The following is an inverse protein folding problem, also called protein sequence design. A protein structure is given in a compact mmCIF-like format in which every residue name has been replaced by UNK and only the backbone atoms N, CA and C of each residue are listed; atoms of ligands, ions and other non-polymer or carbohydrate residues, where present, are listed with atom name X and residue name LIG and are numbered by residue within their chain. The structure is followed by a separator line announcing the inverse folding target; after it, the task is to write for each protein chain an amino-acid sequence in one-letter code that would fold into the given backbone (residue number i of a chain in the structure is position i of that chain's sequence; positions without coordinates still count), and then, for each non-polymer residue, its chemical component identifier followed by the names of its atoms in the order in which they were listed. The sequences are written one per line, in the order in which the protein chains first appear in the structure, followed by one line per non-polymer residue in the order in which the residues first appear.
data_IF_603475191142
#
_entry.id   IF_603475191142
#
_cell.length_a   1.000
_cell.length_b   1.000
_cell.length_c   1.000
_cell.angle_alpha   90.00
_cell.angle_beta   90.00
_cell.angle_gamma   90.00
#
_symmetry.space_group_name_H-M   'P 1'
#
loop_
_entity.id
_entity.type
_entity.pdbx_description
1 polymer ?
#
# COMPACT_ATOMS: atom_id res chain seq x y z
N UNK A 1 25.74 -41.34 -25.04
CA UNK A 1 27.17 -40.86 -25.07
C UNK A 1 27.24 -40.96 -23.62
N UNK A 2 28.63 -41.70 -23.66
CA UNK A 2 29.31 -42.19 -22.44
C UNK A 2 30.42 -40.67 -21.88
N UNK A 3 30.37 -40.73 -20.43
CA UNK A 3 31.42 -39.79 -19.82
C UNK A 3 31.79 -38.54 -19.95
N UNK A 4 31.51 -37.55 -18.74
CA UNK A 4 32.40 -37.80 -17.68
C UNK A 4 32.03 -37.10 -16.32
N UNK A 5 31.77 -37.53 -15.76
CA UNK A 5 31.61 -37.03 -13.89
C UNK A 5 32.87 -37.09 -13.41
N UNK A 6 33.69 -35.97 -12.61
CA UNK A 6 34.47 -35.47 -12.18
C UNK A 6 34.42 -34.29 -11.22
N UNK A 7 34.25 -34.47 -10.05
CA UNK A 7 33.86 -33.53 -8.83
C UNK A 7 34.77 -33.86 -8.08
N UNK A 8 35.83 -33.34 -8.57
CA UNK A 8 37.33 -33.10 -7.07
C UNK A 8 37.48 -32.11 -7.23
N UNK A 9 37.86 -31.57 -5.84
CA UNK A 9 38.24 -29.98 -5.08
C UNK A 9 40.03 -30.31 -5.58
N UNK A 10 40.17 -29.16 -6.91
CA UNK A 10 41.62 -29.42 -6.92
C UNK A 10 41.61 -28.25 -8.10
N UNK A 11 41.59 -27.15 -7.85
CA UNK A 11 42.38 -25.58 -8.65
C UNK A 11 41.73 -24.51 -8.19
N UNK A 12 42.39 -23.71 -7.44
CA UNK A 12 43.78 -22.97 -7.37
C UNK A 12 44.05 -22.02 -5.74
N UNK A 13 44.62 -22.20 -5.38
CA UNK A 13 45.04 -21.39 -4.48
C UNK A 13 46.31 -20.57 -4.39
N UNK A 14 46.73 -19.16 -4.70
CA UNK A 14 47.60 -18.53 -3.98
C UNK A 14 48.66 -18.12 -5.47
N UNK A 15 48.89 -17.17 -5.52
CA UNK A 15 49.52 -15.76 -5.01
C UNK A 15 50.12 -14.42 -5.75
N UNK A 16 49.81 -13.38 -5.40
CA UNK A 16 50.48 -12.12 -5.92
C UNK A 16 51.12 -11.43 -7.23
N UNK A 17 50.31 -10.32 -7.15
CA UNK A 17 51.45 -9.11 -8.38
C UNK A 17 50.32 -8.08 -8.38
N UNK A 18 50.67 -6.70 -8.07
CA UNK A 18 50.40 -5.50 -7.87
C UNK A 18 50.95 -5.13 -9.41
N UNK A 19 49.94 -4.79 -10.25
CA UNK A 19 49.57 -3.61 -11.53
C UNK A 19 48.19 -3.03 -12.24
N UNK A 20 48.17 -2.00 -12.57
CA UNK A 20 47.03 -1.41 -12.56
C UNK A 20 46.58 -1.21 -14.10
N UNK A 21 45.66 -1.16 -14.54
CA UNK A 21 44.84 -0.90 -15.78
C UNK A 21 44.89 -2.02 -16.93
N UNK A 22 43.95 -2.37 -17.37
CA UNK A 22 43.04 -2.35 -18.64
C UNK A 22 41.81 -2.99 -18.16
N UNK A 23 40.87 -2.35 -18.82
CA UNK A 23 39.55 -2.31 -19.33
C UNK A 23 39.46 -3.34 -20.19
N UNK A 24 38.73 -4.68 -20.11
CA UNK A 24 37.84 -5.71 -20.70
C UNK A 24 38.03 -7.12 -19.91
N UNK A 25 37.06 -6.95 -19.21
CA UNK A 25 36.45 -8.41 -19.17
C UNK A 25 34.75 -8.19 -18.78
N UNK A 26 33.59 -8.42 -19.13
CA UNK A 26 31.96 -8.63 -18.70
C UNK A 26 31.95 -7.55 -17.89
N UNK A 27 31.14 -6.50 -19.28
CA UNK A 27 30.15 -6.01 -19.16
C UNK A 27 28.64 -7.37 -19.68
N UNK A 28 28.57 -8.21 -18.81
CA UNK A 28 27.24 -8.71 -19.44
C UNK A 28 26.77 -7.67 -19.08
N UNK A 29 25.91 -7.22 -20.61
CA UNK A 29 25.22 -5.72 -20.78
C UNK A 29 23.64 -6.22 -20.21
N UNK A 30 23.20 -5.18 -20.07
CA UNK A 30 21.99 -5.41 -19.82
C UNK A 30 20.84 -6.06 -20.63
N UNK A 31 21.49 -6.61 -22.04
CA UNK A 31 20.62 -7.67 -22.65
C UNK A 31 20.87 -8.92 -22.62
N UNK A 32 21.72 -9.07 -21.17
CA UNK A 32 21.98 -10.80 -21.34
C UNK A 32 21.52 -11.47 -20.40
N UNK A 33 19.82 -10.72 -19.30
CA UNK A 33 19.44 -11.48 -18.55
C UNK A 33 18.32 -11.77 -19.23
N UNK A 34 17.72 -12.75 -19.51
CA UNK A 34 16.46 -13.35 -19.80
C UNK A 34 14.96 -12.91 -19.34
N UNK A 35 14.06 -12.25 -19.64
CA UNK A 35 13.42 -11.85 -18.61
C UNK A 35 12.39 -13.53 -18.63
N UNK A 36 11.66 -13.74 -17.54
CA UNK A 36 11.09 -14.70 -17.11
C UNK A 36 10.50 -15.36 -18.28
N UNK A 37 9.45 -14.86 -18.79
CA UNK A 37 8.67 -15.50 -19.83
C UNK A 37 9.69 -16.09 -20.81
N UNK A 38 10.90 -15.56 -21.10
CA UNK A 38 11.88 -16.01 -21.87
C UNK A 38 12.56 -17.57 -21.87
N UNK A 39 12.56 -17.33 -20.12
CA UNK A 39 13.61 -18.66 -19.47
C UNK A 39 12.59 -19.94 -19.39
N UNK A 40 10.56 -19.56 -19.22
CA UNK A 40 9.82 -20.15 -19.12
C UNK A 40 9.72 -21.06 -21.00
N UNK A 41 10.31 -19.97 -22.05
CA UNK A 41 10.44 -20.70 -22.96
C UNK A 41 11.32 -21.47 -23.70
N UNK A 42 12.80 -21.23 -22.95
CA UNK A 42 13.65 -21.80 -22.50
C UNK A 42 13.51 -23.45 -21.69
N UNK A 43 12.95 -23.58 -20.83
CA UNK A 43 12.57 -25.18 -20.14
C UNK A 43 11.77 -25.27 -21.31
N UNK A 44 10.27 -24.31 -22.14
CA UNK A 44 9.44 -25.37 -22.52
C UNK A 44 10.86 -26.46 -23.59
N UNK A 45 11.49 -25.41 -24.59
CA UNK A 45 12.19 -26.36 -25.40
C UNK A 45 13.27 -27.92 -24.97
N UNK A 46 13.49 -27.51 -23.97
CA UNK A 46 14.55 -28.57 -22.73
C UNK A 46 13.40 -29.64 -22.54
N UNK A 47 11.99 -29.20 -22.59
CA UNK A 47 11.07 -30.67 -22.08
C UNK A 47 9.69 -30.88 -22.91
N UNK A 48 9.72 -31.02 -24.55
CA UNK A 48 8.66 -30.94 -25.04
C UNK A 48 7.33 -31.73 -24.34
N UNK A 49 7.63 -32.33 -23.59
CA UNK A 49 6.36 -32.94 -22.95
C UNK A 49 5.92 -31.89 -21.82
N UNK A 50 6.80 -30.97 -21.80
CA UNK A 50 6.21 -29.82 -20.51
C UNK A 50 5.04 -28.46 -21.54
N UNK A 51 3.82 -28.90 -21.08
CA UNK A 51 2.64 -27.77 -21.69
C UNK A 51 2.65 -26.87 -21.14
N UNK A 52 4.08 -25.88 -21.09
CA UNK A 52 3.60 -24.87 -20.34
C UNK A 52 3.10 -24.09 -21.81
N UNK A 53 2.06 -23.10 -21.43
CA UNK A 53 1.06 -22.52 -22.31
C UNK A 53 1.98 -21.89 -23.10
N UNK A 54 1.87 -22.64 -24.65
CA UNK A 54 2.93 -21.74 -25.59
C UNK A 54 1.88 -20.07 -25.36
N UNK A 55 2.91 -19.26 -25.70
CA UNK A 55 2.25 -18.10 -25.30
C UNK A 55 1.80 -17.20 -24.36
N UNK A 56 1.80 -17.45 -22.55
CA UNK A 56 1.68 -17.09 -21.97
C UNK A 56 2.63 -16.31 -20.82
N UNK A 57 2.49 -15.21 -21.02
CA UNK A 57 4.06 -14.82 -19.65
C UNK A 57 3.68 -15.17 -18.42
N UNK A 58 4.68 -16.33 -17.60
CA UNK A 58 4.51 -16.52 -16.26
C UNK A 58 5.46 -15.54 -15.55
N UNK A 59 4.50 -15.00 -13.86
CA UNK A 59 5.03 -14.53 -13.40
C UNK A 59 5.55 -15.21 -12.02
N UNK A 60 5.43 -16.33 -11.91
CA UNK A 60 6.40 -17.28 -10.95
C UNK A 60 8.03 -17.91 -11.18
N UNK A 61 8.46 -17.92 -10.56
CA UNK A 61 9.62 -17.97 -10.20
C UNK A 61 9.98 -19.49 -10.88
N UNK A 62 10.93 -20.52 -11.11
CA UNK A 62 11.47 -21.82 -11.04
C UNK A 62 11.72 -22.04 -9.94
N UNK A 63 12.11 -20.95 -9.28
CA UNK A 63 12.34 -21.43 -7.69
C UNK A 63 11.62 -21.97 -6.87
N UNK A 64 10.12 -21.28 -7.10
CA UNK A 64 8.64 -21.03 -6.90
C UNK A 64 8.19 -21.47 -8.03
N UNK A 65 7.93 -22.59 -8.87
CA UNK A 65 6.95 -22.68 -9.58
C UNK A 65 5.44 -22.56 -9.24
N UNK A 66 4.63 -21.78 -9.78
CA UNK A 66 2.77 -21.69 -9.46
C UNK A 66 2.50 -23.25 -9.73
N UNK A 67 1.63 -23.51 -9.33
CA UNK A 67 0.89 -25.17 -9.62
C UNK A 67 0.43 -25.13 -11.01
N UNK A 68 0.54 -24.62 -11.99
CA UNK A 68 0.28 -24.90 -13.27
C UNK A 68 1.80 -24.82 -14.09
N UNK A 69 3.02 -24.80 -13.65
CA UNK A 69 4.52 -24.36 -13.67
C UNK A 69 5.15 -25.71 -12.87
N UNK A 70 4.80 -25.79 -11.93
CA UNK A 70 5.36 -27.14 -11.44
C UNK A 70 5.49 -28.51 -12.11
N UNK A 71 4.44 -29.34 -12.46
CA UNK A 71 4.25 -29.99 -13.26
C UNK A 71 5.24 -30.08 -14.57
N UNK A 72 5.38 -29.35 -14.93
CA UNK A 72 6.65 -28.53 -16.07
C UNK A 72 7.47 -28.95 -15.72
N UNK A 73 8.19 -28.62 -14.70
CA UNK A 73 9.89 -28.29 -14.31
C UNK A 73 10.13 -29.22 -13.68
N UNK A 74 8.98 -30.61 -13.13
CA UNK A 74 9.73 -31.28 -11.56
C UNK A 74 10.32 -32.00 -12.19
N UNK A 75 10.76 -32.37 -13.26
CA UNK A 75 11.98 -33.41 -14.06
C UNK A 75 13.49 -32.89 -13.68
N UNK A 76 13.17 -31.44 -13.79
CA UNK A 76 14.29 -30.46 -13.06
C UNK A 76 14.88 -29.91 -11.84
N UNK A 77 13.57 -30.19 -11.28
CA UNK A 77 13.66 -29.81 -9.67
C UNK A 77 14.51 -30.83 -8.99
N UNK A 78 15.14 -31.89 -8.64
CA UNK A 78 16.07 -32.63 -8.28
C UNK A 78 17.16 -31.94 -8.97
N UNK A 79 17.15 -31.86 -9.82
CA UNK A 79 19.18 -30.84 -10.32
C UNK A 79 19.50 -29.78 -9.37
N UNK A 80 18.49 -29.36 -8.55
CA UNK A 80 18.55 -28.35 -7.56
C UNK A 80 19.60 -28.99 -6.09
N UNK A 81 19.38 -30.32 -5.94
CA UNK A 81 20.52 -30.80 -4.92
C UNK A 81 22.06 -31.12 -5.01
N UNK A 82 21.76 -31.33 -6.45
CA UNK A 82 22.71 -32.12 -7.22
C UNK A 82 23.90 -31.58 -7.96
N UNK A 83 23.12 -30.49 -8.73
CA UNK A 83 23.86 -30.13 -9.98
C UNK A 83 24.24 -28.18 -9.13
N UNK A 84 25.25 -28.25 -8.88
CA UNK A 84 25.93 -26.23 -8.74
C UNK A 84 25.77 -25.49 -10.11
N UNK A 85 26.21 -26.15 -11.35
CA UNK A 85 26.07 -25.14 -12.30
C UNK A 85 24.70 -24.89 -12.90
N UNK A 86 23.74 -25.87 -12.37
CA UNK A 86 22.09 -25.72 -12.30
C UNK A 86 21.75 -24.94 -11.59
N UNK A 87 21.89 -25.13 -10.75
CA UNK A 87 22.20 -23.94 -9.10
C UNK A 87 22.26 -22.55 -9.80
N UNK A 88 23.43 -22.76 -10.58
CA UNK A 88 24.34 -21.04 -10.98
C UNK A 88 23.63 -20.99 -11.84
N UNK A 89 23.22 -21.46 -12.86
CA UNK A 89 22.91 -21.34 -13.70
C UNK A 89 21.32 -20.30 -13.07
N UNK A 90 20.74 -21.17 -11.93
CA UNK A 90 19.28 -20.68 -11.73
C UNK A 90 20.06 -19.99 -10.44
N UNK A 91 21.02 -19.25 -10.59
CA UNK A 91 21.96 -18.08 -9.59
C UNK A 91 21.83 -16.63 -10.54
N UNK A 92 22.66 -16.95 -11.67
CA UNK A 92 23.14 -16.07 -12.91
C UNK A 92 21.96 -15.63 -13.48
N UNK A 93 21.22 -16.45 -13.64
CA UNK A 93 20.03 -15.89 -13.87
C UNK A 93 18.60 -15.79 -12.84
N UNK A 94 18.62 -16.16 -11.51
CA UNK A 94 17.92 -16.16 -10.45
C UNK A 94 18.77 -16.01 -9.17
N UNK A 95 19.54 -14.56 -8.72
CA UNK A 95 20.49 -14.32 -7.88
C UNK A 95 20.34 -15.02 -6.73
N UNK A 96 21.32 -16.20 -5.84
CA UNK A 96 20.57 -16.52 -4.76
C UNK A 96 22.17 -15.89 -3.63
N UNK A 97 21.22 -15.49 -2.56
CA UNK A 97 21.85 -15.00 -1.06
C UNK A 97 23.02 -13.74 -1.71
N UNK A 98 22.37 -12.64 -1.41
CA UNK A 98 22.19 -12.48 0.08
C UNK A 98 20.45 -11.85 -0.13
N UNK A 99 20.13 -11.96 0.80
CA UNK A 99 18.67 -11.77 1.72
C UNK A 99 17.22 -12.37 0.66
N UNK A 100 16.65 -13.44 1.26
CA UNK A 100 15.60 -13.90 1.28
C UNK A 100 14.80 -13.18 -0.11
N UNK A 101 14.65 -13.30 -1.45
CA UNK A 101 14.11 -13.15 -2.43
C UNK A 101 14.13 -12.22 -3.58
N UNK A 102 15.01 -11.19 -3.23
CA UNK A 102 15.96 -10.22 -4.33
C UNK A 102 16.95 -10.85 -5.30
N UNK A 103 16.03 -9.97 -6.52
CA UNK A 103 17.07 -10.71 -7.97
C UNK A 103 18.40 -10.29 -8.67
N UNK A 104 19.16 -9.25 -8.02
CA UNK A 104 20.00 -8.51 -8.75
C UNK A 104 21.31 -8.11 -8.16
N UNK A 105 22.45 -8.88 -7.68
CA UNK A 105 23.73 -8.74 -7.07
C UNK A 105 24.37 -7.01 -7.83
N UNK A 106 24.39 -7.17 -9.56
CA UNK A 106 25.42 -6.37 -10.47
C UNK A 106 24.73 -4.98 -10.63
N UNK A 107 23.50 -4.40 -10.26
CA UNK A 107 22.99 -2.88 -10.23
C UNK A 107 23.14 -2.20 -9.40
N UNK A 108 23.65 -2.87 -8.13
CA UNK A 108 24.38 -2.47 -6.99
C UNK A 108 26.17 -1.57 -6.77
N UNK A 109 25.77 -0.49 -7.47
CA UNK A 109 27.16 0.08 -7.48
C UNK A 109 26.46 1.33 -6.48
N UNK A 110 26.81 1.26 -4.99
CA UNK A 110 26.26 1.93 -3.67
C UNK A 110 26.76 3.33 -4.40
N UNK A 111 27.68 3.67 -5.10
CA UNK A 111 27.90 5.28 -5.31
C UNK A 111 26.98 5.72 -6.58
N UNK A 112 26.07 5.24 -7.37
CA UNK A 112 25.08 5.34 -8.36
C UNK A 112 23.78 5.45 -8.12
N UNK A 113 23.36 4.12 -7.27
CA UNK A 113 21.61 3.99 -6.92
C UNK A 113 21.01 4.39 -5.97
N UNK A 114 20.44 5.38 -5.61
CA UNK A 114 20.13 5.48 -4.22
C UNK A 114 18.56 4.89 -3.99
N UNK A 115 18.25 4.30 -4.92
CA UNK A 115 16.75 3.63 -4.72
C UNK A 115 16.01 2.70 -4.61
N UNK A 116 15.03 2.77 -3.56
CA UNK A 116 14.39 1.32 -3.03
C UNK A 116 13.90 0.27 -4.18
N UNK A 117 13.00 1.17 -5.61
CA UNK A 117 12.34 0.98 -6.70
C UNK A 117 12.84 -0.43 -6.94
N UNK A 118 14.16 -0.43 -8.02
CA UNK A 118 14.62 -1.86 -8.35
C UNK A 118 14.66 -2.71 -7.67
N UNK A 119 14.88 -2.89 -6.52
CA UNK A 119 15.03 -3.86 -5.51
C UNK A 119 13.66 -4.35 -5.28
N UNK A 120 12.52 -3.76 -5.08
CA UNK A 120 11.09 -4.07 -5.54
C UNK A 120 10.68 -4.79 -6.44
N UNK A 121 11.07 -4.04 -7.44
CA UNK A 121 10.76 -4.75 -9.01
C UNK A 121 11.34 -6.30 -9.16
N UNK A 122 12.71 -6.41 -8.88
CA UNK A 122 13.04 -7.35 -9.14
C UNK A 122 12.88 -8.75 -7.98
N UNK A 123 12.13 -8.36 -6.77
CA UNK A 123 11.99 -9.19 -5.12
C UNK A 123 11.00 -9.94 -5.64
N UNK A 124 10.70 -11.25 -5.91
CA UNK A 124 9.62 -12.00 -5.14
C UNK A 124 9.03 -12.61 -4.10
N UNK A 125 8.59 -11.55 -3.39
CA UNK A 125 8.44 -11.34 -2.42
C UNK A 125 7.43 -13.13 -1.64
N UNK A 126 8.08 -14.01 -0.91
CA UNK A 126 7.46 -14.60 -0.20
C UNK A 126 7.55 -15.94 -1.33
N UNK A 127 8.70 -15.82 -2.39
CA UNK A 127 8.19 -16.52 -3.32
C UNK A 127 6.64 -16.51 -4.12
N UNK A 128 5.75 -15.40 -3.62
CA UNK A 128 4.34 -15.89 -4.06
C UNK A 128 3.91 -14.43 -4.91
N UNK A 129 4.51 -12.91 -4.41
CA UNK A 129 3.79 -11.84 -4.71
C UNK A 129 4.90 -11.41 -5.52
N UNK A 130 4.83 -11.27 -6.52
CA UNK A 130 5.14 -10.37 -7.82
C UNK A 130 4.97 -9.17 -8.54
N UNK A 131 5.95 -8.26 -7.88
CA UNK A 131 5.27 -6.54 -8.64
C UNK A 131 5.19 -6.82 -10.15
N UNK A 132 4.17 -5.80 -9.81
CA UNK A 132 3.71 -5.27 -11.06
C UNK A 132 3.41 -3.78 -11.80
N UNK A 133 3.32 -3.09 -10.64
CA UNK A 133 3.19 -1.70 -11.38
C UNK A 133 2.93 -0.91 -10.00
N UNK A 134 3.87 0.52 -9.89
CA UNK A 134 4.37 0.90 -9.02
C UNK A 134 3.04 2.18 -8.63
N UNK A 135 2.37 2.40 -7.53
CA UNK A 135 0.97 2.85 -7.02
C UNK A 135 1.80 4.51 -6.57
N UNK A 136 2.61 4.00 -5.49
CA UNK A 136 3.02 5.22 -4.77
C UNK A 136 4.93 5.18 -4.48
N UNK A 137 5.54 6.23 -4.61
CA UNK A 137 7.11 6.42 -5.03
C UNK A 137 8.07 5.78 -4.03
N UNK A 138 9.14 5.29 -5.01
CA UNK A 138 10.08 4.82 -4.21
C UNK A 138 11.34 5.32 -4.56
N UNK A 139 11.59 6.53 -4.83
CA UNK A 139 12.87 7.55 -4.95
C UNK A 139 13.77 7.50 -3.90
N UNK A 140 14.99 8.05 -4.52
CA UNK A 140 15.69 8.07 -2.98
C UNK A 140 15.97 6.98 -1.58
N UNK A 141 15.30 5.68 -1.52
CA UNK A 141 15.38 4.80 -0.71
C UNK A 141 13.86 5.11 0.36
N UNK A 142 13.06 6.13 0.21
CA UNK A 142 11.93 6.50 0.57
C UNK A 142 11.30 4.86 0.45
N UNK A 143 9.94 5.04 1.37
CA UNK A 143 8.58 4.01 1.30
C UNK A 143 8.00 4.00 -0.18
N UNK A 144 7.18 3.12 -0.03
CA UNK A 144 7.04 3.33 -0.99
C UNK A 144 5.67 2.05 -1.27
N UNK A 145 4.70 1.91 -2.62
CA UNK A 145 4.06 1.16 -2.75
C UNK A 145 3.70 0.55 -3.68
N UNK A 146 3.14 -0.86 -4.07
CA UNK A 146 3.21 -1.45 -5.59
C UNK A 146 2.46 -2.27 -5.92
N UNK A 147 1.62 -2.36 -6.52
CA UNK A 147 0.84 -3.36 -6.94
C UNK A 147 1.58 -4.89 -7.64
N UNK A 148 0.84 -5.85 -7.11
CA UNK A 148 1.37 -7.40 -7.58
C UNK A 148 0.75 -7.77 -7.57
N UNK A 149 1.14 -9.36 -8.31
CA UNK A 149 0.10 -10.35 -8.48
C UNK A 149 0.20 -11.18 -7.67
N UNK A 150 -0.40 -12.54 -7.13
CA UNK A 150 -0.50 -13.73 -6.30
C UNK A 150 -0.87 -14.68 -6.76
N UNK A 151 0.52 -15.40 -7.25
CA UNK A 151 1.44 -16.64 -8.36
C UNK A 151 1.06 -17.88 -7.71
N UNK A 152 0.74 -17.20 -6.15
CA UNK A 152 0.79 -18.60 -4.94
C UNK A 152 -0.74 -18.73 -4.98
N UNK A 153 -1.80 -18.96 -5.75
CA UNK A 153 -3.31 -18.99 -5.36
C UNK A 153 -3.13 -20.60 -6.53
N UNK A 154 -4.25 -21.43 -6.21
CA UNK A 154 -4.60 -22.74 -6.94
C UNK A 154 -4.51 -22.07 -8.57
N UNK A 155 -4.60 -20.94 -9.29
CA UNK A 155 -5.28 -20.46 -10.20
C UNK A 155 -3.51 -20.22 -10.80
N UNK A 156 -2.34 -20.52 -10.15
CA UNK A 156 -1.20 -20.34 -10.68
C UNK A 156 -0.92 -18.72 -11.37
N UNK A 157 -0.31 -18.80 -12.93
CA UNK A 157 -0.01 -17.67 -13.44
C UNK A 157 -0.86 -17.32 -14.47
N UNK A 158 -2.55 -18.03 -14.25
CA UNK A 158 -3.13 -17.22 -15.29
C UNK A 158 -3.49 -15.60 -14.91
N UNK A 159 -3.12 -14.98 -15.96
CA UNK A 159 -3.18 -13.48 -16.20
C UNK A 159 -4.33 -13.31 -15.97
N UNK A 160 -5.43 -13.96 -16.34
CA UNK A 160 -6.57 -13.66 -16.29
C UNK A 160 -7.47 -14.02 -14.58
N UNK A 161 -7.07 -14.52 -14.32
CA UNK A 161 -7.23 -14.93 -12.75
C UNK A 161 -6.46 -15.22 -11.12
N UNK A 162 -5.02 -14.37 -12.01
CA UNK A 162 -3.95 -14.17 -11.20
C UNK A 162 -5.07 -13.18 -9.67
N UNK A 163 -5.29 -12.84 -8.38
CA UNK A 163 -5.42 -11.91 -7.59
C UNK A 163 -4.38 -10.97 -7.66
N UNK A 164 -4.79 -9.44 -7.52
CA UNK A 164 -3.81 -8.25 -7.34
C UNK A 164 -3.52 -8.57 -5.78
N UNK A 165 -2.85 -7.91 -5.31
CA UNK A 165 -2.56 -7.46 -3.70
C UNK A 165 -1.15 -6.24 -4.15
N UNK A 166 -1.73 -5.70 -2.83
CA UNK A 166 -0.40 -4.39 -2.83
C UNK A 166 0.96 -4.98 -1.67
N UNK A 167 2.18 -4.48 -2.38
CA UNK A 167 3.00 -4.38 -1.41
C UNK A 167 3.22 -2.73 -0.99
N UNK A 168 3.33 -2.58 0.16
CA UNK A 168 3.81 -1.56 0.76
C UNK A 168 4.93 -1.88 1.38
N UNK A 169 6.56 -0.96 0.89
CA UNK A 169 7.16 -1.28 1.75
C UNK A 169 7.94 -0.03 2.36
N UNK A 170 8.97 -0.32 3.31
CA UNK A 170 9.08 0.57 4.32
C UNK A 170 10.55 0.54 5.01
N UNK A 171 11.41 1.51 5.28
CA UNK A 171 12.55 1.52 5.42
C UNK A 171 12.87 1.97 7.12
N UNK A 172 11.72 2.12 7.76
CA UNK A 172 12.10 2.36 9.02
C UNK A 172 10.65 1.59 9.70
N UNK A 173 11.39 0.70 11.06
CA UNK A 173 10.37 -0.05 11.91
C UNK A 173 9.36 0.70 12.77
N UNK A 174 9.45 1.69 12.81
CA UNK A 174 8.21 2.52 13.98
C UNK A 174 7.10 2.59 12.84
N UNK A 175 7.31 2.99 11.54
CA UNK A 175 5.97 3.04 10.97
C UNK A 175 5.20 1.62 10.73
N UNK A 176 6.09 0.93 10.44
CA UNK A 176 6.13 -0.87 9.76
C UNK A 176 5.54 -1.79 11.03
N UNK A 177 5.56 -1.46 12.71
CA UNK A 177 5.27 -1.92 13.60
C UNK A 177 3.53 -1.09 14.03
N UNK A 178 4.14 0.16 14.07
CA UNK A 178 2.29 0.61 14.17
C UNK A 178 1.35 0.23 13.33
N UNK A 179 1.59 -0.25 11.67
CA UNK A 179 0.56 -0.60 10.70
C UNK A 179 0.34 -1.16 10.81
N UNK A 180 1.17 -3.03 11.25
CA UNK A 180 1.08 -4.17 11.54
C UNK A 180 0.42 -4.42 12.73
N UNK A 181 0.71 -3.89 14.16
CA UNK A 181 -0.02 -3.60 15.38
C UNK A 181 -1.26 -3.23 14.78
N UNK A 182 -1.69 -2.35 14.33
CA UNK A 182 -3.31 -1.65 14.21
C UNK A 182 -4.26 -3.15 13.68
N UNK A 183 -3.60 -3.27 12.00
CA UNK A 183 -4.38 -4.31 11.78
C UNK A 183 -4.71 -5.51 12.69
N UNK A 184 -3.67 -5.96 13.17
CA UNK A 184 -3.48 -7.23 14.11
C UNK A 184 -4.80 -6.86 14.92
N UNK A 185 -5.03 -5.34 15.83
CA UNK A 185 -5.85 -5.34 16.64
C UNK A 185 -7.27 -5.04 16.26
N UNK A 186 -7.51 -4.62 15.25
CA UNK A 186 -8.91 -4.56 14.13
C UNK A 186 -9.08 -5.90 13.64
N UNK A 187 -8.28 -7.00 13.06
CA UNK A 187 -8.82 -8.14 12.51
C UNK A 187 -9.12 -8.68 13.69
N UNK A 188 -8.59 -8.64 15.30
CA UNK A 188 -9.21 -9.42 16.31
C UNK A 188 -10.17 -9.23 16.66
N UNK A 189 -10.94 -8.06 16.80
CA UNK A 189 -11.94 -7.48 16.96
C UNK A 189 -13.42 -7.80 16.08
N UNK A 190 -12.84 -6.95 14.98
CA UNK A 190 -13.77 -6.90 13.94
C UNK A 190 -13.53 -8.05 12.68
N UNK A 191 -13.08 -9.22 12.65
CA UNK A 191 -12.85 -10.22 11.41
C UNK A 191 -12.02 -9.89 10.34
N UNK A 192 -12.21 -10.34 9.78
CA UNK A 192 -12.04 -10.61 8.10
C UNK A 192 -12.86 -10.21 7.32
N UNK A 193 -14.31 -9.69 7.63
CA UNK A 193 -15.32 -9.51 6.91
C UNK A 193 -14.94 -8.37 5.56
N UNK A 194 -14.83 -8.68 4.55
CA UNK A 194 -15.46 -7.28 3.03
C UNK A 194 -16.11 -6.32 4.04
N UNK A 195 -17.17 -6.45 4.58
CA UNK A 195 -18.20 -5.80 5.43
C UNK A 195 -17.93 -4.01 6.46
N UNK A 196 -16.38 -5.03 7.24
CA UNK A 196 -15.28 -4.28 8.14
C UNK A 196 -15.34 -2.74 7.61
N UNK A 197 -15.17 -2.87 6.47
CA UNK A 197 -14.25 -1.68 5.38
C UNK A 197 -12.99 -1.05 5.89
N UNK A 198 -11.73 -2.58 6.45
CA UNK A 198 -10.81 -2.30 6.43
C UNK A 198 -9.72 -3.56 5.74
N UNK A 199 -8.99 -3.10 4.74
CA UNK A 199 -8.36 -4.37 4.13
C UNK A 199 -8.06 -5.10 4.67
N UNK A 200 -8.24 -6.51 4.14
CA UNK A 200 -7.18 -7.64 4.89
C UNK A 200 -5.52 -7.24 4.70
N UNK A 201 -4.66 -7.33 5.81
CA UNK A 201 -3.55 -7.67 5.90
C UNK A 201 -3.57 -9.08 5.40
N UNK A 202 -2.56 -10.17 4.48
CA UNK A 202 -2.42 -10.85 3.98
C UNK A 202 -0.61 -11.82 4.76
N UNK A 203 -0.12 -10.59 4.23
CA UNK A 203 1.24 -11.01 5.22
C UNK A 203 2.33 -9.70 5.80
N UNK A 204 3.05 -10.04 6.77
CA UNK A 204 3.74 -8.56 6.96
C UNK A 204 5.54 -9.21 7.67
N UNK A 205 6.38 -8.82 6.72
CA UNK A 205 7.73 -9.23 7.39
C UNK A 205 8.79 -8.44 6.69
N UNK A 206 10.06 -8.63 7.27
CA UNK A 206 11.37 -7.63 6.57
C UNK A 206 12.52 -8.54 5.77
N UNK A 207 13.28 -7.55 5.18
CA UNK A 207 14.75 -8.80 4.82
C UNK A 207 15.85 -7.60 4.55
N UNK A 208 16.94 -8.10 5.13
CA UNK A 208 18.05 -7.33 5.14
C UNK A 208 18.58 -6.92 4.02
N UNK A 209 19.38 -6.03 3.72
CA UNK A 209 20.23 -5.73 2.25
C UNK A 209 21.90 -6.06 2.76
N UNK A 210 22.25 -7.29 2.87
CA UNK A 210 23.44 -7.68 3.54
C UNK A 210 25.03 -7.01 2.58
N UNK A 211 24.95 -6.64 1.21
CA UNK A 211 26.12 -6.20 0.57
C UNK A 211 25.98 -5.12 0.62
N UNK A 212 25.27 -4.28 1.80
CA UNK A 212 25.59 -2.70 1.41
C UNK A 212 26.70 -2.51 2.57
N UNK A 213 27.15 -1.48 2.45
CA UNK A 213 28.24 -0.55 4.19
C UNK A 213 27.67 -0.68 5.14
N UNK A 214 26.11 -0.02 4.58
CA UNK A 214 25.37 -0.39 5.91
C UNK A 214 24.28 -1.04 5.80
N UNK A 215 24.60 -2.28 6.25
CA UNK A 215 23.05 -3.43 6.23
C UNK A 215 21.85 -2.50 6.66
N UNK A 216 20.96 -2.71 5.49
CA UNK A 216 19.87 -1.91 5.80
C UNK A 216 19.05 -3.34 6.08
N UNK A 217 18.06 -3.04 7.06
CA UNK A 217 16.21 -3.76 6.88
C UNK A 217 15.59 -3.30 6.37
N UNK A 218 14.77 -3.89 5.81
CA UNK A 218 13.45 -3.19 4.44
C UNK A 218 12.54 -4.22 5.07
N UNK A 219 11.39 -3.58 5.63
CA UNK A 219 9.95 -3.95 5.84
C UNK A 219 8.90 -3.94 4.98
N UNK A 220 8.16 -4.93 4.98
CA UNK A 220 6.90 -4.90 3.90
C UNK A 220 5.58 -5.72 4.42
N UNK A 221 4.71 -4.65 3.88
CA UNK A 221 3.31 -5.86 4.15
C UNK A 221 2.78 -5.82 3.04
N UNK A 222 2.06 -6.85 2.93
CA UNK A 222 1.20 -7.36 2.04
C UNK A 222 -0.16 -7.53 1.98
N UNK A 223 -0.86 -6.58 1.52
CA UNK A 223 -2.73 -6.24 1.76
C UNK A 223 -3.53 -6.27 0.30
N UNK A 224 -4.82 -6.74 0.58
CA UNK A 224 -5.59 -6.76 0.05
C UNK A 224 -5.43 -5.75 -1.29
N UNK A 225 -5.19 -5.70 -2.31
CA UNK A 225 -6.19 -4.88 -3.60
C UNK A 225 -7.21 -4.38 -3.14
N UNK A 226 -6.98 -2.72 -3.37
CA UNK A 226 -8.92 -2.17 -3.31
C UNK A 226 -8.81 -1.21 -4.59
N UNK A 227 -9.80 -0.55 -4.60
CA UNK A 227 -10.40 0.15 -5.45
C UNK A 227 -9.71 1.61 -5.57
N UNK A 228 -9.82 2.61 -6.42
CA UNK A 228 -9.52 4.21 -6.20
C UNK A 228 -9.59 4.28 -5.28
N UNK A 229 -8.88 5.48 -4.62
CA UNK A 229 -9.14 5.73 -3.40
C UNK A 229 -10.32 7.53 -3.59
N UNK A 230 -10.86 8.09 -2.85
CA UNK A 230 -11.75 9.36 -2.87
C UNK A 230 -10.77 10.57 -3.05
N UNK A 231 -9.79 10.43 -3.21
CA UNK A 231 -8.97 11.40 -4.12
C UNK A 231 -8.71 11.39 -5.41
N UNK A 232 -8.71 9.99 -5.77
CA UNK A 232 -8.75 9.48 -7.14
C UNK A 232 -10.08 10.06 -7.62
N UNK A 233 -11.20 9.84 -7.13
CA UNK A 233 -12.23 9.84 -7.61
C UNK A 233 -12.74 11.15 -7.58
N UNK A 234 -12.13 12.36 -7.02
CA UNK A 234 -11.92 13.59 -7.40
C UNK A 234 -10.78 13.83 -7.98
N UNK A 235 -10.10 13.87 -8.18
CA UNK A 235 -9.03 13.81 -9.26
C UNK A 235 -9.66 13.44 -11.18
N UNK A 236 -10.03 12.20 -10.64
CA UNK A 236 -10.61 11.62 -12.10
C UNK A 236 -11.68 11.97 -12.48
N UNK A 237 -12.38 12.64 -11.81
CA UNK A 237 -13.84 12.91 -12.29
C UNK A 237 -13.81 14.15 -12.87
N UNK A 238 -15.18 14.65 -13.54
CA UNK A 238 -15.23 16.17 -14.32
C UNK A 238 -15.74 16.94 -12.69
N UNK A 239 -16.01 16.48 -11.59
CA UNK A 239 -16.25 17.06 -10.52
C UNK A 239 -14.93 17.40 -9.50
N UNK A 240 -14.89 19.00 -9.51
CA UNK A 240 -13.94 19.56 -8.84
C UNK A 240 -14.25 19.19 -7.21
N UNK A 241 -15.52 18.55 -6.82
CA UNK A 241 -16.09 18.48 -5.58
C UNK A 241 -17.32 17.29 -5.89
N UNK A 242 -17.18 16.80 -4.24
CA UNK A 242 -18.53 16.00 -4.12
C UNK A 242 -19.97 16.37 -4.51
N UNK A 243 -20.83 15.41 -4.31
CA UNK A 243 -22.04 16.36 -4.26
C UNK A 243 -22.94 15.68 -2.98
N UNK A 244 -23.90 16.43 -2.50
CA UNK A 244 -24.08 16.28 -1.05
C UNK A 244 -23.88 15.15 -0.81
N UNK A 245 -24.77 14.03 -2.10
CA UNK A 245 -25.04 13.17 -1.76
C UNK A 245 -23.96 12.01 -1.06
N UNK A 246 -23.07 12.64 -2.29
CA UNK A 246 -21.76 11.51 -2.10
C UNK A 246 -20.71 11.92 -0.49
N UNK A 247 -20.71 13.68 -0.36
CA UNK A 247 -20.45 13.82 1.13
C UNK A 247 -21.08 13.32 1.99
N UNK A 248 -22.15 13.28 1.84
CA UNK A 248 -23.16 12.78 3.26
C UNK A 248 -23.08 11.08 3.21
N UNK A 249 -22.64 10.13 2.43
CA UNK A 249 -22.41 8.73 2.14
C UNK A 249 -21.12 8.37 3.00
N UNK A 250 -20.23 9.52 2.42
CA UNK A 250 -18.68 9.55 2.82
C UNK A 250 -18.47 9.46 4.53
N UNK A 251 -19.26 10.63 4.78
CA UNK A 251 -19.65 11.11 6.26
C UNK A 251 -20.17 9.56 7.16
N UNK A 252 -21.22 9.30 6.64
CA UNK A 252 -21.40 8.19 7.82
C UNK A 252 -20.90 7.23 7.63
N UNK A 253 -20.14 6.44 6.30
CA UNK A 253 -19.62 5.47 6.08
C UNK A 253 -18.18 5.53 6.98
N UNK A 254 -17.65 7.21 7.42
CA UNK A 254 -16.24 6.56 8.20
C UNK A 254 -16.38 7.22 9.30
N UNK A 255 -17.18 7.78 10.30
CA UNK A 255 -17.80 7.59 11.31
C UNK A 255 -18.01 6.32 11.96
N UNK A 256 -18.87 5.27 11.30
CA UNK A 256 -18.51 3.85 11.42
C UNK A 256 -17.27 3.28 11.29
N UNK A 257 -16.24 3.89 10.43
CA UNK A 257 -15.11 3.36 10.56
C UNK A 257 -14.40 3.93 11.71
N UNK A 258 -14.55 5.22 12.11
CA UNK A 258 -13.95 5.57 13.23
C UNK A 258 -14.50 5.06 15.02
N UNK A 259 -15.30 5.13 14.58
CA UNK A 259 -16.35 4.25 15.77
C UNK A 259 -15.58 2.60 15.96
N UNK A 260 -14.62 1.69 14.91
CA UNK A 260 -14.59 0.59 14.95
C UNK A 260 -13.70 0.74 15.72
N UNK A 261 -12.36 1.76 14.90
CA UNK A 261 -11.27 2.08 15.51
C UNK A 261 -10.87 2.40 17.17
N UNK A 262 -11.78 3.57 16.83
CA UNK A 262 -11.60 3.83 18.41
C UNK A 262 -12.56 2.66 19.70
N UNK A 263 -13.24 2.44 19.21
CA UNK A 263 -13.60 1.05 20.20
C UNK A 263 -12.68 0.00 20.50
N UNK A 264 -11.22 0.04 20.06
CA UNK A 264 -10.23 -1.25 20.40
C UNK A 264 -9.06 -0.26 20.78
N UNK A 265 -9.49 1.06 21.15
CA UNK A 265 -8.11 2.28 21.54
C UNK A 265 -7.00 2.51 20.58
N UNK A 266 -7.96 2.58 19.24
CA UNK A 266 -6.55 2.76 18.26
C UNK A 266 -6.84 4.20 17.67
N UNK A 267 -6.45 5.44 17.29
CA UNK A 267 -6.28 6.44 16.50
C UNK A 267 -5.77 6.20 15.42
N UNK A 268 -6.57 6.74 14.10
CA UNK A 268 -5.97 7.01 12.73
C UNK A 268 -4.87 7.82 12.96
N UNK A 269 -5.56 9.18 13.12
CA UNK A 269 -4.51 10.69 12.93
C UNK A 269 -3.47 10.78 11.30
N UNK A 270 -4.20 9.74 9.96
CA UNK A 270 -3.73 9.86 9.26
C UNK A 270 -4.72 10.40 7.88
N UNK A 271 -5.60 10.83 8.86
CA UNK A 271 -7.19 11.12 7.77
C UNK A 271 -6.74 11.95 6.49
N UNK A 272 -7.19 11.44 5.38
CA UNK A 272 -6.54 12.20 4.18
C UNK A 272 -7.76 11.13 2.73
N UNK A 273 -8.16 12.06 1.82
CA UNK A 273 -8.88 11.54 0.82
C UNK A 273 -8.03 10.29 -0.08
N UNK A 274 -6.98 10.69 0.34
CA UNK A 274 -6.52 8.89 -0.13
C UNK A 274 -6.01 7.99 0.56
N UNK A 275 -6.44 8.23 1.37
CA UNK A 275 -6.67 7.13 3.00
C UNK A 275 -7.91 6.28 2.68
N UNK A 276 -8.66 6.47 2.57
CA UNK A 276 -9.75 6.23 1.77
C UNK A 276 -10.12 5.49 0.78
N UNK A 277 -10.22 4.43 0.38
CA UNK A 277 -10.70 3.96 -0.58
C UNK A 277 -11.84 3.10 -0.83
N UNK A 278 -12.25 3.10 -2.35
CA UNK A 278 -13.30 2.10 -2.48
C UNK A 278 -13.41 0.74 -2.56
N UNK A 279 -14.05 -0.44 -3.06
CA UNK A 279 -13.80 -1.65 -3.25
C UNK A 279 -12.80 -1.78 -4.24
N UNK A 280 -12.26 -2.42 -5.12
CA UNK A 280 -12.24 -3.16 -6.37
C UNK A 280 -13.77 -3.05 -7.42
N UNK A 281 -13.77 -2.40 -8.51
CA UNK A 281 -14.69 -3.08 -9.28
C UNK A 281 -14.80 -4.77 -9.65
N UNK A 282 -15.84 -5.55 -9.33
CA UNK A 282 -15.93 -6.25 -10.22
C UNK A 282 -15.69 -6.76 -11.68
N UNK A 283 -15.54 -7.43 -12.10
CA UNK A 283 -15.40 -7.46 -13.72
C UNK A 283 -16.72 -7.99 -14.25
N UNK A 284 -17.01 -6.69 -15.43
CA UNK A 284 -18.11 -6.88 -15.89
C UNK A 284 -18.81 -5.70 -15.20
N UNK A 285 -18.84 -5.32 -14.36
CA UNK A 285 -19.53 -4.13 -13.49
C UNK A 285 -19.46 -2.85 -14.30
N UNK A 286 -20.70 -1.96 -13.81
CA UNK A 286 -20.51 -0.89 -14.23
C UNK A 286 -20.63 0.21 -13.10
N UNK A 287 -20.36 -0.55 -11.90
CA UNK A 287 -20.38 0.23 -10.35
C UNK A 287 -20.09 -1.11 -9.46
N UNK A 288 -20.46 -0.01 -8.31
CA UNK A 288 -20.19 -0.60 -6.95
C UNK A 288 -21.57 -0.84 -6.22
N UNK A 289 -22.09 -1.96 -5.45
CA UNK A 289 -23.07 -2.01 -4.96
C UNK A 289 -23.60 -1.14 -3.86
N UNK A 290 -25.04 -0.23 -3.60
CA UNK A 290 -24.91 0.47 -2.99
C UNK A 290 -24.46 0.61 -1.54
N UNK A 291 -24.41 -0.45 -0.57
CA UNK A 291 -23.77 -0.92 0.51
C UNK A 291 -22.22 -1.68 0.14
N UNK A 292 -21.92 -1.38 -0.65
CA UNK A 292 -20.47 -1.58 -0.58
C UNK A 292 -19.14 -0.46 0.30
N UNK A 293 -18.35 -1.24 0.85
CA UNK A 293 -17.72 -0.25 1.92
C UNK A 293 -16.86 0.73 1.74
N UNK A 294 -16.59 1.85 2.22
CA UNK A 294 -15.60 2.45 1.86
C UNK A 294 -14.35 1.89 2.76
N UNK A 295 -13.40 1.91 2.01
CA UNK A 295 -12.08 0.95 3.20
C UNK A 295 -11.53 2.37 3.92
N UNK A 296 -10.79 2.28 4.72
CA UNK A 296 -9.59 3.04 5.62
C UNK A 296 -8.62 2.11 5.64
N UNK A 297 -6.99 2.94 5.16
CA UNK A 297 -6.34 2.43 5.36
C UNK A 297 -5.11 3.15 5.56
N UNK A 298 -3.91 2.77 5.90
CA UNK A 298 -2.56 3.72 6.08
C UNK A 298 -2.50 3.91 7.56
N UNK A 299 -2.16 2.56 8.59
CA UNK A 299 -1.95 2.98 9.81
C UNK A 299 -0.72 3.33 10.16
N UNK A 300 -0.06 3.75 9.56
CA UNK A 300 1.77 4.32 9.91
C UNK A 300 1.89 5.32 10.92
N UNK A 301 0.80 6.34 10.80
CA UNK A 301 0.91 7.19 12.02
C UNK A 301 0.03 6.91 13.08
N UNK A 302 -0.96 5.68 12.94
CA UNK A 302 -1.73 5.32 14.43
C UNK A 302 -0.96 5.15 15.43
N UNK A 303 -1.91 5.39 16.34
CA UNK A 303 -1.33 4.89 17.64
C UNK A 303 -2.55 4.46 18.50
N UNK A 304 -1.99 3.70 19.67
CA UNK A 304 -3.21 3.35 20.66
C UNK A 304 -2.81 4.16 21.72
N UNK A 305 -4.06 5.14 21.77
CA UNK A 305 -4.67 5.96 22.91
C UNK A 305 -4.54 4.59 24.31
N UNK A 306 -3.59 5.02 24.51
CA UNK A 306 -3.28 5.05 26.21
C UNK A 306 -3.20 6.22 27.02
N UNK A 307 -3.88 6.33 27.88
CA UNK A 307 -2.68 7.79 28.31
C UNK A 307 -1.31 8.23 29.00
N UNK A 308 -0.99 8.80 28.30
CA UNK A 308 -0.79 10.01 29.05
C UNK A 308 -1.34 11.55 28.88
N UNK A 309 -1.98 12.35 30.50
CA UNK A 309 -2.34 13.40 30.01
C UNK A 309 -2.11 14.19 29.09
N UNK A 310 -3.41 15.11 29.01
CA UNK A 310 -3.91 16.18 27.83
C UNK A 310 -2.76 16.99 27.85
N UNK A 311 -1.88 17.43 26.88
CA UNK A 311 -0.95 18.86 26.40
C UNK A 311 0.81 17.72 26.89
N UNK A 312 0.59 16.27 27.17
CA UNK A 312 1.71 16.06 27.22
C UNK A 312 2.37 16.43 25.35
N UNK A 313 3.19 16.35 25.00
CA UNK A 313 4.58 16.84 23.88
C UNK A 313 4.69 15.40 23.20
N UNK A 314 4.34 15.31 22.23
CA UNK A 314 4.64 14.40 21.12
C UNK A 314 5.97 14.30 20.81
N UNK A 315 7.10 13.05 20.52
CA UNK A 315 8.29 13.18 20.42
C UNK A 315 8.38 13.75 18.96
N UNK A 316 9.41 14.80 18.52
CA UNK A 316 9.68 15.76 17.50
C UNK A 316 9.51 15.19 16.37
N UNK A 317 9.30 13.49 15.86
CA UNK A 317 8.91 13.14 14.77
C UNK A 317 7.58 13.42 14.22
N UNK A 318 7.19 14.27 14.72
CA UNK A 318 5.32 13.85 14.54
C UNK A 318 4.82 14.53 13.59
N UNK A 319 5.86 15.45 12.93
CA UNK A 319 5.65 16.31 11.88
C UNK A 319 5.04 15.82 9.98
N UNK A 320 4.70 14.47 10.06
CA UNK A 320 4.71 13.74 9.11
C UNK A 320 3.47 13.72 8.43
N UNK A 321 2.00 13.99 9.53
CA UNK A 321 1.22 13.84 8.78
C UNK A 321 0.60 14.97 8.18
N UNK A 322 -0.38 14.56 7.00
CA UNK A 322 -0.70 15.84 6.46
C UNK A 322 -1.14 16.98 6.92
N UNK A 323 -0.43 17.91 6.90
CA UNK A 323 -0.86 19.25 7.25
C UNK A 323 -2.17 19.64 7.01
N UNK A 324 -2.54 19.85 5.71
CA UNK A 324 -4.54 20.49 4.99
C UNK A 324 -5.24 19.79 5.96
N UNK A 325 -5.03 18.20 6.76
CA UNK A 325 -6.37 17.69 7.43
C UNK A 325 -6.01 17.13 8.91
N UNK A 326 -4.51 16.86 8.83
CA UNK A 326 -4.15 17.01 10.89
C UNK A 326 -5.39 18.22 11.40
N UNK A 327 -5.40 17.66 12.76
CA UNK A 327 -6.39 18.61 13.52
C UNK A 327 -5.13 19.81 14.26
N UNK A 328 -5.56 21.31 14.94
CA UNK A 328 -4.45 21.81 15.37
C UNK A 328 -3.93 21.86 16.51
N UNK A 329 -4.48 20.64 17.43
CA UNK A 329 -3.64 20.50 18.29
C UNK A 329 -2.47 19.41 17.64
N UNK A 330 -2.82 18.26 17.34
CA UNK A 330 -1.55 17.69 16.65
C UNK A 330 -0.78 18.16 16.31
N UNK A 331 -1.17 19.38 15.19
CA UNK A 331 -0.28 20.74 14.91
C UNK A 331 0.30 21.32 15.84
N UNK A 332 -0.06 21.36 16.87
CA UNK A 332 0.90 21.90 18.15
C UNK A 332 1.49 21.21 18.81
N UNK A 333 1.90 19.72 18.20
CA UNK A 333 2.85 18.74 18.90
C UNK A 333 2.49 18.27 20.26
N UNK A 334 0.73 18.21 20.28
CA UNK A 334 0.11 17.44 21.89
C UNK A 334 -0.28 16.24 21.56
N UNK A 335 -0.35 15.38 22.43
CA UNK A 335 -0.77 14.13 22.08
C UNK A 335 -2.48 13.97 21.97
N UNK A 336 -2.75 13.30 20.88
CA UNK A 336 -3.64 13.05 19.65
C UNK A 336 -4.68 11.83 20.66
N UNK A 337 -6.05 12.25 20.60
CA UNK A 337 -6.85 11.52 21.17
C UNK A 337 -7.78 11.30 20.00
N UNK A 338 -8.94 10.89 20.62
CA UNK A 338 -10.14 10.38 19.06
C UNK A 338 -10.84 11.50 18.72
N UNK A 339 -10.82 12.85 19.85
CA UNK A 339 -11.23 13.95 19.15
C UNK A 339 -10.10 14.85 18.23
N UNK A 340 -9.08 13.90 17.56
CA UNK A 340 -8.39 14.77 16.95
C UNK A 340 -8.73 13.89 15.50
N UNK A 341 -8.82 12.81 15.36
CA UNK A 341 -9.52 12.29 14.38
C UNK A 341 -10.61 12.97 13.97
N UNK A 342 -11.66 13.28 15.05
CA UNK A 342 -12.68 13.97 14.32
C UNK A 342 -12.98 15.33 13.57
N UNK A 343 -11.56 15.94 14.16
CA UNK A 343 -11.45 16.69 13.68
C UNK A 343 -11.01 16.94 12.25
N UNK A 344 -9.85 16.20 12.32
CA UNK A 344 -9.23 15.29 10.72
C UNK A 344 -10.21 15.49 9.51
N UNK A 345 -11.68 14.22 9.89
CA UNK A 345 -12.22 13.87 9.07
C UNK A 345 -13.32 15.09 8.76
N UNK A 346 -13.94 15.98 9.72
CA UNK A 346 -14.76 16.93 9.61
C UNK A 346 -13.87 17.97 8.18
N UNK A 347 -12.22 17.82 8.40
CA UNK A 347 -11.66 19.02 7.28
C UNK A 347 -11.32 18.06 5.91
N UNK A 348 -11.45 16.95 5.95
CA UNK A 348 -11.65 15.89 4.70
C UNK A 348 -13.08 16.09 4.64
N UNK A 349 -13.97 15.75 4.82
CA UNK A 349 -15.79 16.27 4.64
C UNK A 349 -15.81 17.48 4.06
N UNK A 350 -15.24 18.49 4.18
CA UNK A 350 -15.16 19.86 4.27
C UNK A 350 -14.54 20.12 2.73
N UNK A 351 -13.23 19.12 2.35
CA UNK A 351 -12.50 19.23 1.62
C UNK A 351 -13.40 18.77 0.47
N UNK A 352 -13.79 17.47 0.42
CA UNK A 352 -14.49 16.91 -0.26
C UNK A 352 -15.57 17.24 -1.19
N UNK A 353 -16.83 17.88 -0.06
CA UNK A 353 -17.90 18.80 -0.53
C UNK A 353 -17.81 20.25 -1.01
N UNK A 354 -16.40 21.08 -0.97
CA UNK A 354 -16.38 22.11 -1.24
C UNK A 354 -14.86 22.28 -2.34
N UNK A 355 -14.29 20.99 -2.68
CA UNK A 355 -13.28 21.13 -3.27
C UNK A 355 -12.18 21.88 -3.05
N UNK A 356 -12.01 22.45 -1.64
CA UNK A 356 -11.09 22.60 -0.69
C UNK A 356 -11.62 23.43 0.25
N UNK A 357 -10.26 23.82 1.59
CA UNK A 357 -10.23 24.54 2.22
C UNK A 357 -10.24 25.88 2.59
N UNK A 358 -10.20 26.84 3.53
CA UNK A 358 -10.28 27.79 3.30
C UNK A 358 -8.33 28.01 3.58
N UNK A 359 -7.32 26.88 3.85
CA UNK A 359 -5.70 27.24 3.74
C UNK A 359 -6.00 26.09 3.34
N UNK A 360 -6.40 25.77 2.16
CA UNK A 360 -6.13 24.73 0.75
C UNK A 360 -6.60 24.83 -0.31
N UNK A 361 -6.19 25.53 -1.03
CA UNK A 361 -6.52 26.45 -2.28
C UNK A 361 -7.59 25.02 -3.40
N UNK A 362 -7.25 23.54 -3.16
CA UNK A 362 -7.73 22.11 -3.61
C UNK A 362 -6.76 21.32 -4.40
N UNK A 363 -7.30 20.39 -5.46
CA UNK A 363 -6.33 19.10 -5.61
C UNK A 363 -5.00 19.50 -6.45
N UNK A 364 -5.25 20.71 -6.93
CA UNK A 364 -4.44 20.70 -7.89
C UNK A 364 -3.49 22.17 -7.58
N UNK A 365 -3.63 22.16 -6.47
CA UNK A 365 -2.62 24.03 -5.98
C UNK A 365 -1.41 23.32 -5.34
N UNK A 366 0.01 24.40 -5.81
CA UNK A 366 1.12 23.75 -5.42
C UNK A 366 1.15 24.35 -3.60
N UNK A 367 1.51 23.73 -2.61
CA UNK A 367 1.48 23.80 -1.36
C UNK A 367 2.20 25.26 -0.80
N UNK A 368 1.71 25.95 -0.20
CA UNK A 368 2.62 27.49 0.24
C UNK A 368 2.66 27.49 1.71
N UNK A 369 3.62 27.78 2.39
CA UNK A 369 3.81 28.57 3.57
C UNK A 369 3.08 29.07 4.64
N UNK A 370 2.61 30.20 3.69
CA UNK A 370 1.26 31.20 4.65
C UNK A 370 -0.11 30.61 4.59
N UNK A 371 -0.27 29.11 4.81
CA UNK A 371 -1.00 28.60 4.60
C UNK A 371 -2.05 28.36 6.16
N UNK A 372 -0.67 28.11 7.44
CA UNK A 372 -0.89 27.54 8.48
C UNK A 372 -1.60 28.72 9.64
N UNK A 373 -1.66 30.30 9.47
CA UNK A 373 -2.11 30.84 9.94
C UNK A 373 -3.67 31.42 9.67
N UNK A 374 -3.58 30.73 8.80
CA UNK A 374 -5.31 30.65 7.97
C UNK A 374 -5.74 29.69 8.71
N UNK A 375 -5.54 28.55 8.96
CA UNK A 375 -6.53 27.21 9.72
C UNK A 375 -6.78 27.94 11.33
N UNK A 376 -5.91 28.32 12.07
CA UNK A 376 -6.05 28.24 13.07
C UNK A 376 -6.97 29.33 13.15
N UNK A 377 -7.08 30.52 12.53
CA UNK A 377 -8.33 31.67 12.44
C UNK A 377 -9.88 30.42 11.78
N UNK A 378 -10.05 29.90 11.20
CA UNK A 378 -11.15 29.42 10.76
C UNK A 378 -12.05 28.54 11.52
N UNK A 379 -13.07 29.62 11.22
CA UNK A 379 -14.49 29.05 12.01
C UNK A 379 -14.97 27.69 11.47
N UNK A 380 -16.27 27.00 12.31
CA UNK A 380 -16.95 25.90 11.39
C UNK A 380 -17.53 26.72 10.67
N UNK A 381 -18.48 28.08 10.77
CA UNK A 381 -19.43 28.71 9.55
C UNK A 381 -18.14 28.83 8.80
N UNK A 382 -16.87 29.37 8.51
CA UNK A 382 -16.38 29.51 7.57
C UNK A 382 -15.72 28.10 6.91
N UNK A 383 -15.27 27.42 7.31
CA UNK A 383 -15.06 25.51 6.37
C UNK A 383 -16.13 25.53 6.45
N UNK A 384 -17.42 25.13 6.86
CA UNK A 384 -18.53 24.66 5.82
C UNK A 384 -19.48 25.84 5.34
N UNK A 385 -19.15 26.80 4.98
CA UNK A 385 -19.90 27.59 4.56
C UNK A 385 -20.55 26.84 2.99
N UNK A 386 -21.85 27.72 3.06
CA UNK A 386 -22.94 26.44 1.40
C UNK A 386 -23.12 24.75 1.61
N UNK A 387 -22.47 24.20 2.96
CA UNK A 387 -22.84 22.60 3.26
C UNK A 387 -23.84 22.80 4.19
N UNK A 388 -24.39 21.51 3.96
CA UNK A 388 -25.24 21.26 5.33
C UNK A 388 -25.44 21.34 6.60
N UNK A 389 -25.35 22.04 7.51
CA UNK A 389 -25.43 22.61 8.41
C UNK A 389 -24.67 21.53 9.96
N UNK A 390 -25.50 19.60 9.48
CA UNK A 390 -24.62 18.83 9.83
C UNK A 390 -23.28 18.61 9.89
N UNK A 391 -22.64 19.11 9.31
CA UNK A 391 -20.80 18.76 8.87
C UNK A 391 -20.30 19.85 9.87
N UNK A 392 -20.81 20.98 10.77
CA UNK A 392 -19.89 21.64 11.68
C UNK A 392 -19.85 20.71 12.67
N UNK A 393 -20.67 19.87 13.04
CA UNK A 393 -20.84 19.42 14.42
C UNK A 393 -19.97 18.26 14.49
N UNK A 394 -19.47 17.52 13.57
CA UNK A 394 -18.24 16.98 13.81
C UNK A 394 -16.96 17.33 14.27
N UNK A 395 -16.79 18.57 13.75
CA UNK A 395 -15.78 19.82 13.83
C UNK A 395 -15.72 20.13 15.54
N UNK A 396 -16.94 20.52 15.95
CA UNK A 396 -17.37 21.44 17.13
C UNK A 396 -17.47 20.34 18.34
N UNK A 397 -17.80 18.82 18.23
CA UNK A 397 -17.28 17.84 18.92
C UNK A 397 -15.75 17.64 19.37
N UNK A 398 -15.17 17.29 18.17
CA UNK A 398 -13.73 17.46 17.88
C UNK A 398 -13.43 18.09 19.09
N UNK A 399 -13.27 19.89 19.24
CA UNK A 399 -13.18 20.76 19.44
C UNK A 399 -13.18 20.81 21.28
N UNK A 400 -14.56 20.20 21.29
CA UNK A 400 -14.86 20.18 22.27
C UNK A 400 -15.00 19.17 23.79
N UNK A 401 -14.08 18.06 22.96
CA UNK A 401 -13.90 16.63 23.60
C UNK A 401 -13.01 16.51 24.72
N UNK A 402 -13.30 16.13 25.77
CA UNK A 402 -12.05 16.16 26.85
C UNK A 402 -10.99 15.32 26.10
N UNK A 403 -9.87 15.04 26.62
CA UNK A 403 -8.82 14.39 26.05
C UNK A 403 -9.03 12.85 26.21
N UNK A 404 -8.86 11.59 25.20
CA UNK A 404 -9.21 10.38 25.83
C UNK A 404 -11.07 10.24 25.49
N UNK A 405 -11.83 11.22 25.60
CA UNK A 405 -12.74 10.50 25.54
C UNK A 405 -13.59 10.38 24.26
N UNK A 406 -14.67 9.51 24.33
CA UNK A 406 -14.88 8.71 22.93
C UNK A 406 -16.12 9.65 22.66
N UNK A 407 -16.18 9.95 21.07
CA UNK A 407 -17.53 10.75 20.58
C UNK A 407 -18.59 9.41 20.93
N UNK A 408 -19.64 10.08 20.80
CA UNK A 408 -21.12 9.29 21.01
C UNK A 408 -21.62 9.20 18.96
N UNK A 409 -20.96 8.10 18.65
CA UNK A 409 -20.80 8.01 17.49
C UNK A 409 -22.43 7.74 16.98
N UNK A 410 -23.25 7.09 17.66
CA UNK A 410 -24.42 6.60 17.26
C UNK A 410 -25.30 8.02 17.38
N UNK A 411 -25.19 9.07 17.77
CA UNK A 411 -25.85 10.09 18.00
C UNK A 411 -25.54 10.72 16.86
N UNK A 412 -24.08 11.42 16.21
CA UNK A 412 -23.38 11.58 14.99
C UNK A 412 -24.39 11.07 13.85
N UNK A 413 -24.01 9.74 14.16
CA UNK A 413 -24.62 9.17 13.00
C UNK A 413 -25.98 8.87 12.71
N UNK A 414 -26.69 9.18 13.72
CA UNK A 414 -28.35 9.15 13.72
C UNK A 414 -28.89 11.12 13.00
N UNK A 415 -27.84 11.57 13.82
CA UNK A 415 -27.88 12.88 12.90
C UNK A 415 -27.97 13.05 11.15
N UNK A 416 -26.67 12.23 11.05
CA UNK A 416 -26.71 12.67 9.23
C UNK A 416 -27.68 12.13 8.72
N UNK A 417 -28.25 10.77 9.37
CA UNK A 417 -28.85 9.26 9.12
C UNK A 417 -30.36 10.11 8.30
N UNK A 418 -30.88 11.11 10.05
CA UNK A 418 -31.99 11.52 9.09
C UNK A 418 -31.68 13.37 8.19
N UNK A 419 -31.06 13.95 7.89
CA UNK A 419 -30.53 14.36 7.42
C UNK A 419 -30.48 14.17 6.02
N UNK A 420 -29.92 12.67 5.62
CA UNK A 420 -29.62 12.17 4.23
C UNK A 420 -31.67 11.62 4.11
N UNK A 421 -32.49 11.40 4.89
CA UNK A 421 -33.64 10.95 4.68
C UNK A 421 -34.34 12.34 4.04
N UNK A 422 -34.23 13.20 5.04
CA UNK A 422 -34.59 14.95 4.68
C UNK A 422 -34.55 15.01 4.13
N UNK A 423 -33.12 15.28 3.11
CA UNK A 423 -32.75 15.57 1.99
C UNK A 423 -33.15 15.00 0.69
N UNK A 424 -34.12 13.93 0.93
CA UNK A 424 -34.53 12.34 -0.29
C UNK A 424 -33.51 11.51 -0.90
N UNK A 425 -32.36 11.50 -0.02
CA UNK A 425 -31.09 10.53 -0.95
C UNK A 425 -31.77 9.33 -0.96
N UNK A 426 -32.14 8.53 0.37
CA UNK A 426 -32.92 7.59 -0.17
C UNK A 426 -33.32 6.94 1.31
N UNK A 427 -34.22 5.13 1.62
CA UNK A 427 -34.33 5.30 2.68
C UNK A 427 -32.91 4.65 3.65
N UNK A 428 -31.82 4.41 3.14
CA UNK A 428 -30.87 3.58 3.56
C UNK A 428 -29.95 4.50 3.91
N UNK A 429 -29.22 5.46 4.99
CA UNK A 429 -28.59 6.01 5.06
C UNK A 429 -26.83 6.12 4.83
N UNK A 430 -26.19 6.26 3.99
CA UNK A 430 -24.94 6.31 4.11
C UNK A 430 -24.66 4.91 2.74
N UNK A 431 -26.03 4.80 2.23
CA UNK A 431 -25.20 3.48 0.83
C UNK A 431 -25.12 4.35 -0.26
N UNK A 432 -24.13 4.36 -1.02
CA UNK A 432 -23.91 5.31 -2.21
C UNK A 432 -23.41 4.19 -3.60
N UNK A 433 -24.08 4.32 -4.61
CA UNK A 433 -23.54 3.44 -5.84
C UNK A 433 -22.53 4.31 -6.74
N UNK A 434 -21.22 3.73 -6.51
CA UNK A 434 -20.55 4.41 -7.03
C UNK A 434 -19.82 3.83 -8.50
N UNK A 435 -19.76 4.51 -9.35
CA UNK A 435 -20.06 4.19 -11.16
C UNK A 435 -18.15 4.10 -11.39
N UNK A 436 -18.09 3.48 -12.38
CA UNK A 436 -16.71 3.64 -13.08
C UNK A 436 -16.55 4.68 -13.52
N UNK A 437 -15.30 5.19 -13.39
CA UNK A 437 -14.78 6.81 -14.23
C UNK A 437 -14.44 6.13 -15.37
N UNK A 438 -14.86 6.47 -16.40
CA UNK A 438 -14.28 6.43 -18.08
C UNK A 438 -14.53 7.48 -18.83
N UNK A 439 -14.30 7.60 -19.79
CA UNK A 439 -14.37 9.12 -20.85
C UNK A 439 -15.68 9.00 -21.26
N UNK A 440 -16.57 8.02 -21.45
CA UNK A 440 -18.21 7.39 -21.84
C UNK A 440 -18.79 7.67 -20.85
N UNK A 441 -18.59 8.30 -19.41
CA UNK A 441 -19.96 9.33 -18.75
C UNK A 441 -20.08 10.11 -18.87
N UNK A 442 -20.84 10.47 -19.77
CA UNK A 442 -21.49 11.87 -20.24
C UNK A 442 -22.77 11.74 -19.75
#
# INVERSE_FOLDING_TARGET
MRSSCSLSDNALRLEHGDHIISSTANRVSKDCVLPIASLWHIISYLSPSVILFQNEEHFCSPRYPCCLARPAIRSFLPLRLVCHTFNLMCRLLFPQYTIEETWWPEMWDPSIWHSLLPVVMAKHFEGKYRHFVVLAGHHAWNEGCSVAYDTGTPFGCDKARMPLVVIKVLVEEEPHAAERNSYSAIRRVMGTEVSSGFPGMLSCSEFSLNELPSKRVVYYLISQYLGPTLHDVLMNSYYTRFTSKMTMAVAIQLLRRYQAIHSIQLIHTGAKPANFCLPPFSRGSSGHRPSDPIFMIDFGFSSFYTPPPEGAEKPDDWATANWNFRSLRSEGGFSVSPRDDMESLAYVLAYLGKGKLPWHSGPKSKYGFREQASKSKATGALIFDGMDPVYQWPFEIGRALEWGAIPVYDLIISRFSERWVAKGFGANPGEFQWHRFGPDSS
#
